data_IF_872707794666
#
_entry.id   IF_872707794666
#
_cell.length_a   1.000
_cell.length_b   1.000
_cell.length_c   1.000
_cell.angle_alpha   90.00
_cell.angle_beta   90.00
_cell.angle_gamma   90.00
#
_symmetry.space_group_name_H-M   'P 1'
#
loop_
_entity.id
_entity.type
_entity.pdbx_description
1 polymer ?
#
# COMPACT_ATOMS: atom_id res chain seq x y z
N UNK A 1 11.05 -12.47 -16.02
CA UNK A 1 10.94 -11.25 -15.44
C UNK A 1 11.31 -11.04 -14.83
N UNK A 2 12.06 -9.09 -14.33
CA UNK A 2 12.86 -8.90 -13.25
C UNK A 2 11.86 -8.81 -12.82
N UNK A 3 11.82 -9.44 -10.80
CA UNK A 3 11.09 -8.77 -9.89
C UNK A 3 10.35 -7.48 -9.69
N UNK A 4 11.44 -6.37 -10.16
CA UNK A 4 11.45 -5.08 -9.93
C UNK A 4 10.54 -4.36 -11.03
N UNK A 5 10.57 -5.07 -12.26
CA UNK A 5 9.53 -4.38 -13.30
C UNK A 5 8.36 -5.19 -12.75
N UNK A 6 7.96 -6.05 -12.71
CA UNK A 6 6.90 -7.03 -12.11
C UNK A 6 6.29 -6.03 -11.06
N UNK A 7 6.66 -5.97 -10.18
CA UNK A 7 5.85 -4.58 -9.16
C UNK A 7 5.91 -3.49 -9.82
N UNK A 8 6.85 -2.73 -10.35
CA UNK A 8 6.15 -1.42 -11.10
C UNK A 8 5.02 -2.07 -11.46
N UNK A 9 4.99 -2.50 -13.01
CA UNK A 9 3.80 -2.74 -13.47
C UNK A 9 2.52 -3.03 -12.66
N UNK A 10 2.59 -3.77 -11.87
CA UNK A 10 1.45 -3.93 -10.88
C UNK A 10 0.69 -3.13 -10.23
N UNK A 11 2.19 -2.37 -9.52
CA UNK A 11 1.18 -1.06 -8.25
C UNK A 11 1.49 0.18 -8.97
N UNK A 12 2.09 0.32 -10.33
CA UNK A 12 2.24 1.49 -11.11
C UNK A 12 3.01 3.17 -10.26
N UNK A 13 4.08 1.91 -9.46
CA UNK A 13 5.05 3.18 -8.07
C UNK A 13 6.42 3.30 -8.92
N UNK A 14 6.92 4.03 -7.96
CA UNK A 14 8.34 4.54 -8.63
C UNK A 14 9.07 3.76 -8.86
N UNK A 15 10.16 3.77 -9.21
CA UNK A 15 11.06 2.37 -9.30
C UNK A 15 11.98 2.27 -7.92
N UNK A 16 12.16 3.47 -7.34
CA UNK A 16 13.02 3.59 -5.93
C UNK A 16 11.86 2.97 -5.21
N UNK A 17 10.35 2.62 -5.01
CA UNK A 17 9.98 2.30 -4.13
C UNK A 17 9.45 0.62 -4.37
N UNK A 18 9.84 0.66 -4.97
CA UNK A 18 9.58 -0.97 -5.59
C UNK A 18 10.78 -1.54 -5.31
N UNK A 19 12.29 -1.04 -5.16
CA UNK A 19 13.70 -1.32 -5.36
C UNK A 19 13.98 -1.38 -3.67
N UNK A 20 13.22 -0.62 -2.72
CA UNK A 20 12.70 -0.63 -1.42
C UNK A 20 12.11 -1.81 -0.87
N UNK A 21 10.74 -2.11 -1.29
CA UNK A 21 10.19 -3.05 -1.27
C UNK A 21 10.55 -4.41 -1.32
N UNK A 22 11.01 -4.85 -2.48
CA UNK A 22 12.39 -5.54 -3.40
C UNK A 22 13.19 -6.39 -1.71
N UNK A 23 13.84 -5.61 -1.67
CA UNK A 23 15.05 -5.09 -0.34
C UNK A 23 14.12 -5.40 0.92
N UNK A 24 12.91 -5.22 1.53
CA UNK A 24 12.26 -5.88 2.73
C UNK A 24 11.96 -7.56 2.24
N UNK A 25 12.48 -7.78 1.05
CA UNK A 25 11.63 -9.43 0.73
C UNK A 25 10.26 -9.61 -0.16
N UNK A 26 9.61 -8.51 0.02
CA UNK A 26 8.16 -8.07 -0.57
C UNK A 26 8.52 -8.27 -2.39
N UNK A 27 9.02 -9.40 -2.94
CA UNK A 27 9.22 -9.97 -4.12
C UNK A 27 8.06 -9.77 -5.04
N UNK A 28 6.94 -9.92 -4.40
CA UNK A 28 5.38 -9.98 -5.19
C UNK A 28 4.37 -9.04 -4.98
N UNK A 29 3.43 -8.54 -5.21
CA UNK A 29 2.69 -7.66 -4.98
C UNK A 29 1.57 -8.38 -4.20
N UNK A 30 1.24 -9.67 -4.42
CA UNK A 30 0.56 -9.85 -3.37
C UNK A 30 1.32 -9.97 -1.77
N UNK A 31 2.38 -10.06 -1.56
CA UNK A 31 3.19 -10.29 -0.65
C UNK A 31 2.73 -8.86 0.78
N UNK A 32 1.77 -8.07 0.41
CA UNK A 32 1.70 -6.42 0.67
C UNK A 32 0.27 -6.57 1.50
N UNK A 33 -0.52 -7.88 1.31
CA UNK A 33 -1.87 -8.15 0.94
C UNK A 33 -1.73 -7.88 2.72
N UNK A 34 -1.62 -9.08 2.94
CA UNK A 34 -1.12 -9.35 4.75
C UNK A 34 -0.34 -8.68 6.24
N UNK A 35 0.11 -7.32 5.42
CA UNK A 35 1.08 -6.10 6.18
C UNK A 35 0.85 -5.38 5.96
N UNK A 36 0.53 -4.25 7.43
CA UNK A 36 0.25 -2.73 7.28
C UNK A 36 1.12 -1.75 7.05
N UNK A 37 1.04 -0.81 6.91
CA UNK A 37 1.42 0.15 6.16
C UNK A 37 2.31 0.90 7.65
N UNK A 38 1.96 0.72 8.76
CA UNK A 38 2.69 0.48 10.07
C UNK A 38 3.94 -0.44 10.17
N UNK A 39 4.01 -1.56 9.83
CA UNK A 39 4.73 -3.01 9.50
C UNK A 39 6.00 -2.93 8.66
N UNK A 40 5.70 -2.19 7.47
CA UNK A 40 6.36 -1.97 6.25
C UNK A 40 7.25 -0.24 7.03
N UNK A 41 6.35 0.31 7.41
CA UNK A 41 6.96 1.53 7.81
C UNK A 41 8.39 1.41 8.85
N UNK A 42 8.06 0.32 9.85
CA UNK A 42 8.55 -0.04 10.63
C UNK A 42 10.11 -0.27 9.97
N UNK A 43 9.87 -1.36 9.44
CA UNK A 43 11.11 -2.04 8.76
C UNK A 43 11.93 -1.43 7.79
N UNK A 44 11.32 -0.41 7.09
CA UNK A 44 11.90 0.87 6.56
C UNK A 44 12.86 1.61 7.26
N UNK A 45 12.71 1.87 8.34
CA UNK A 45 13.27 2.30 9.73
C UNK A 45 14.57 1.86 10.13
N UNK A 46 14.35 0.48 10.10
CA UNK A 46 15.74 -0.37 10.26
C UNK A 46 16.88 -0.07 9.45
N UNK A 47 16.43 0.26 8.24
CA UNK A 47 17.89 0.01 7.33
C UNK A 47 18.91 1.65 7.80
N UNK A 48 19.79 1.03 7.46
CA UNK A 48 21.31 1.76 8.24
C UNK A 48 21.25 2.99 7.23
N UNK A 49 20.86 3.39 6.02
CA UNK A 49 20.89 4.26 4.74
C UNK A 49 19.84 4.96 4.98
N UNK A 50 18.83 4.76 5.89
CA UNK A 50 17.01 5.75 5.76
C UNK A 50 16.88 6.37 7.51
N UNK A 51 16.78 7.66 6.74
CA UNK A 51 16.22 8.28 8.28
C UNK A 51 14.78 7.95 8.29
N UNK A 52 14.72 8.54 10.12
CA UNK A 52 12.85 8.19 10.42
C UNK A 52 11.91 8.50 9.33
N UNK A 53 11.96 10.06 9.37
CA UNK A 53 11.43 10.76 8.28
C UNK A 53 11.56 10.68 6.78
N UNK A 54 12.45 10.60 6.47
CA UNK A 54 12.08 9.52 4.93
C UNK A 54 11.71 8.34 4.86
N UNK A 55 11.62 7.44 5.80
CA UNK A 55 10.69 6.13 6.12
C UNK A 55 9.70 6.44 6.16
N UNK A 56 8.96 7.48 7.13
CA UNK A 56 7.27 7.99 7.18
C UNK A 56 6.75 8.54 5.91
N UNK A 57 7.54 9.47 4.86
CA UNK A 57 6.80 9.50 4.02
C UNK A 57 6.38 8.62 3.01
N UNK A 58 7.17 7.43 2.95
CA UNK A 58 6.43 5.71 2.34
C UNK A 58 5.03 6.03 2.69
N UNK A 59 4.52 6.28 3.96
CA UNK A 59 3.24 5.72 5.10
C UNK A 59 1.70 5.77 4.21
N UNK A 60 1.99 6.78 3.53
CA UNK A 60 0.81 7.01 2.70
C UNK A 60 0.20 6.74 1.58
N UNK A 61 1.88 6.92 0.85
CA UNK A 61 1.94 5.45 -0.41
C UNK A 61 0.98 3.95 -0.14
N UNK A 62 2.07 3.77 1.06
CA UNK A 62 1.47 2.07 1.48
C UNK A 62 0.19 1.63 1.79
N UNK A 63 -0.48 2.82 2.15
CA UNK A 63 -1.84 2.61 2.52
C UNK A 63 -2.71 2.49 1.53
N UNK A 64 -2.25 2.52 -0.09
CA UNK A 64 -2.90 2.25 -1.12
C UNK A 64 -2.41 0.71 -1.51
N UNK A 65 -1.24 0.63 -1.41
CA UNK A 65 -0.43 -0.75 -2.06
C UNK A 65 -0.96 -2.08 -0.94
N UNK A 66 -0.98 -1.73 0.40
CA UNK A 66 -1.79 -3.10 0.89
C UNK A 66 -3.36 -3.52 0.34
N UNK A 67 -4.09 -2.12 0.37
CA UNK A 67 -5.49 -2.43 -0.46
C UNK A 67 -5.53 -3.19 -1.94
N UNK A 68 -4.71 -2.37 -2.66
CA UNK A 68 -4.88 -3.00 -3.81
C UNK A 68 -3.91 -4.13 -4.39
N UNK A 69 -3.31 -4.60 -3.23
CA UNK A 69 -2.89 -6.30 -2.78
C UNK A 69 -3.57 -7.20 -2.50
N UNK A 70 -5.20 -6.56 -2.32
CA UNK A 70 -6.08 -7.68 -1.96
C UNK A 70 -7.19 -7.99 -3.73
N UNK A 71 -6.66 -6.88 -4.47
CA UNK A 71 -7.69 -6.88 -5.30
C UNK A 71 -7.38 -7.94 -6.41
N UNK A 72 -8.18 -8.42 -7.45
CA UNK A 72 -7.48 -9.11 -8.65
C UNK A 72 -6.71 -8.59 -9.19
N UNK A 73 -7.11 -7.52 -9.95
CA UNK A 73 -6.53 -6.60 -11.21
C UNK A 73 -6.11 -5.66 -10.51
N UNK A 74 -4.90 -4.97 -9.74
CA UNK A 74 -4.77 -4.25 -8.99
C UNK A 74 -4.22 -3.05 -9.76
N UNK A 75 -3.88 -3.11 -11.55
CA UNK A 75 -3.52 -2.13 -11.93
C UNK A 75 -4.71 -1.55 -12.65
N UNK A 76 -5.44 -2.06 -12.99
CA UNK A 76 -7.00 -1.91 -13.24
C UNK A 76 -7.65 -0.83 -12.60
N UNK A 77 -7.58 -1.58 -10.77
CA UNK A 77 -8.60 -0.90 -9.66
C UNK A 77 -6.89 0.35 -10.02
N UNK A 78 -6.24 0.93 -9.83
CA UNK A 78 -5.32 1.74 -9.77
C UNK A 78 -5.74 2.77 -10.31
N UNK A 79 -5.78 2.73 -11.91
CA UNK A 79 -6.44 3.37 -12.52
C UNK A 79 -8.24 4.18 -12.30
N UNK A 80 -9.07 3.54 -11.75
CA UNK A 80 -9.90 3.97 -11.06
C UNK A 80 -10.10 5.35 -10.19
N UNK A 81 -8.90 5.23 -9.17
CA UNK A 81 -8.81 6.12 -8.06
C UNK A 81 -7.84 7.09 -8.94
N UNK A 82 -7.68 7.94 -9.77
CA UNK A 82 -6.51 9.02 -10.25
C UNK A 82 -5.92 9.34 -9.25
N UNK A 83 -6.68 10.18 -7.96
CA UNK A 83 -6.64 11.07 -7.23
C UNK A 83 -6.93 10.57 -5.50
N UNK A 84 -5.56 9.46 -5.52
CA UNK A 84 -6.17 9.04 -3.96
C UNK A 84 -5.68 10.23 -2.64
N UNK A 85 -6.55 11.42 -3.05
CA UNK A 85 -6.39 11.90 -1.76
C UNK A 85 -7.37 11.46 -0.68
N UNK A 86 -6.99 12.14 0.70
CA UNK A 86 -7.68 11.32 1.66
C UNK A 86 -9.08 11.87 1.18
N UNK A 87 -9.54 13.22 0.99
CA UNK A 87 -10.87 13.58 0.65
C UNK A 87 -11.49 13.10 -0.50
N UNK A 88 -10.75 12.60 -1.81
CA UNK A 88 -11.39 11.54 -2.71
C UNK A 88 -11.61 10.32 -2.25
N UNK A 89 -10.97 9.47 -1.62
CA UNK A 89 -11.30 7.87 -0.76
C UNK A 89 -12.34 8.57 0.43
N UNK A 90 -12.66 9.37 1.02
CA UNK A 90 -13.51 9.59 2.16
C UNK A 90 -14.86 10.42 1.18
N UNK A 91 -14.96 10.82 0.52
CA UNK A 91 -15.97 10.65 -0.48
C UNK A 91 -16.56 9.72 -1.39
N UNK A 92 -15.47 8.91 -1.28
CA UNK A 92 -16.10 7.57 -1.53
C UNK A 92 -16.57 6.34 -0.79
N UNK A 93 -16.39 6.57 0.65
CA UNK A 93 -16.67 5.93 1.32
C UNK A 93 -15.77 4.93 2.16
N UNK A 94 -14.47 5.01 1.18
CA UNK A 94 -13.33 4.09 1.62
C UNK A 94 -12.59 4.42 2.78
N UNK A 95 -12.20 5.63 2.85
CA UNK A 95 -11.50 6.39 3.93
C UNK A 95 -12.38 6.72 4.91
N UNK A 96 -12.18 6.68 6.64
CA UNK A 96 -12.93 7.37 7.23
C UNK A 96 -11.87 7.68 8.46
N UNK A 97 -12.49 8.86 9.26
CA UNK A 97 -11.34 9.25 10.31
C UNK A 97 -11.27 8.67 11.86
N UNK A 98 -12.26 7.92 12.03
CA UNK A 98 -12.77 6.97 13.08
C UNK A 98 -11.30 6.03 13.15
N UNK A 99 -11.19 5.50 12.08
CA UNK A 99 -10.36 3.71 11.37
C UNK A 99 -8.71 4.39 11.31
N UNK A 100 -7.97 3.75 11.87
CA UNK A 100 -6.21 3.89 11.99
C UNK A 100 -5.80 2.73 10.92
N UNK A 101 -6.08 3.51 9.72
CA UNK A 101 -5.91 2.69 8.54
C UNK A 101 -4.33 2.63 8.11
N UNK A 102 -3.32 3.19 8.85
CA UNK A 102 -1.86 2.94 8.78
C UNK A 102 -1.99 1.32 9.91
N UNK A 103 -2.80 1.26 10.56
CA UNK A 103 -2.57 -0.20 11.85
C UNK A 103 -3.26 -1.74 10.60
N UNK A 104 -3.85 -1.31 9.96
CA UNK A 104 -4.43 -2.39 9.49
C UNK A 104 -3.60 -2.89 8.01
N UNK A 105 -4.05 -4.48 7.83
CA UNK A 105 -3.42 -4.83 6.59
C UNK A 105 -4.42 -4.84 5.16
N UNK A 106 -3.82 -5.26 4.20
CA UNK A 106 -5.16 -4.81 3.31
C UNK A 106 -5.99 -5.87 3.19
N UNK A 107 -6.10 -7.14 3.74
CA UNK A 107 -7.27 -8.16 4.03
C UNK A 107 -8.07 -7.16 4.94
N UNK A 108 -7.39 -6.80 6.13
CA UNK A 108 -8.75 -5.88 7.19
C UNK A 108 -9.27 -5.18 6.30
N UNK A 109 -8.81 -4.30 5.67
CA UNK A 109 -9.23 -3.11 4.77
C UNK A 109 -10.34 -3.44 3.86
N UNK A 110 -9.81 -4.37 3.20
CA UNK A 110 -10.79 -4.73 2.15
C UNK A 110 -11.91 -5.57 2.53
N UNK A 111 -12.07 -6.40 3.90
CA UNK A 111 -13.10 -6.77 4.58
C UNK A 111 -13.88 -5.55 5.15
N UNK A 112 -13.26 -4.68 5.96
CA UNK A 112 -13.97 -3.25 6.24
C UNK A 112 -15.20 -3.00 4.80
N UNK A 113 -14.22 -2.94 3.63
CA UNK A 113 -14.99 -2.54 2.40
C UNK A 113 -16.49 -3.55 2.35
N UNK A 114 -16.46 -5.02 2.31
CA UNK A 114 -17.25 -5.58 2.07
C UNK A 114 -18.48 -5.55 2.91
N UNK A 115 -17.82 -5.59 4.14
CA UNK A 115 -18.68 -5.43 5.40
C UNK A 115 -19.40 -3.74 5.17
N UNK A 116 -18.71 -3.09 4.76
CA UNK A 116 -19.89 -1.70 4.47
C UNK A 116 -20.91 -1.58 3.11
N UNK A 117 -20.65 -2.65 2.21
CA UNK A 117 -21.13 -1.96 1.32
C UNK A 117 -22.05 -3.69 1.24
N UNK A 118 -21.98 -4.67 1.94
CA UNK A 118 -23.04 -5.76 2.22
C UNK A 118 -24.38 -5.84 2.49
#
# INVERSE_FOLDING_TARGET
MNAQRQLQADLAITPKTASLLIRLGYASYRDLRSVSPNHVVAQLKAFPDMTYSQAEQYRRGLRRMVWLATQDNPREQAKLYPNWTQSALKKRGMWRDDIDFDGLSGDEVNQLHRDANG
#
